data_IF_505173832292
#
_entry.id   IF_505173832292
#
_cell.length_a   1.000
_cell.length_b   1.000
_cell.length_c   1.000
_cell.angle_alpha   90.00
_cell.angle_beta   90.00
_cell.angle_gamma   90.00
#
_symmetry.space_group_name_H-M   'P 1'
#
loop_
_entity.id
_entity.type
_entity.pdbx_description
1 polymer ?
#
# COMPACT_ATOMS: atom_id res chain seq x y z
N UNK A 1 -27.23 3.68 25.23
CA UNK A 1 -26.94 4.10 23.84
C UNK A 1 -25.49 3.74 23.55
N UNK A 2 -25.15 2.31 23.15
CA UNK A 2 -24.12 1.83 23.20
C UNK A 2 -23.73 1.96 21.57
N UNK A 3 -22.44 2.26 21.54
CA UNK A 3 -21.25 2.41 21.98
C UNK A 3 -19.93 2.43 20.77
N UNK A 4 -19.36 3.76 20.78
CA UNK A 4 -18.09 4.20 19.71
C UNK A 4 -17.05 3.37 20.14
N UNK A 5 -17.08 2.35 19.21
CA UNK A 5 -15.62 1.17 19.20
C UNK A 5 -15.14 1.25 17.43
N UNK A 6 -14.57 2.93 17.54
CA UNK A 6 -13.71 2.84 16.58
C UNK A 6 -12.53 2.48 16.88
N UNK A 7 -12.27 1.18 17.12
CA UNK A 7 -10.66 1.15 16.80
C UNK A 7 -9.66 1.77 16.47
N UNK A 8 -8.90 2.53 16.40
CA UNK A 8 -8.23 3.19 15.91
C UNK A 8 -7.34 2.79 15.99
N UNK A 9 -6.92 1.79 14.90
CA UNK A 9 -5.35 1.50 13.75
C UNK A 9 -5.49 2.45 13.39
N UNK A 10 -4.16 3.05 13.04
CA UNK A 10 -3.41 4.66 12.49
C UNK A 10 -3.13 4.14 10.67
N UNK A 11 -4.70 4.21 10.67
CA UNK A 11 -4.94 4.28 9.05
C UNK A 11 -4.99 6.06 8.58
N UNK A 12 -3.41 6.58 7.77
CA UNK A 12 -4.22 7.35 7.43
C UNK A 12 -4.39 7.19 6.28
N UNK A 13 -5.79 7.55 5.97
CA UNK A 13 -6.73 7.72 4.52
C UNK A 13 -6.24 8.97 4.26
N UNK A 14 -5.31 9.13 2.76
CA UNK A 14 -5.10 10.01 2.26
C UNK A 14 -6.20 10.14 0.85
N UNK A 15 -7.07 11.02 1.26
CA UNK A 15 -8.10 10.98 0.35
C UNK A 15 -9.19 11.82 0.49
N UNK A 16 -9.68 13.32 -0.49
CA UNK A 16 -10.62 13.71 0.26
C UNK A 16 -12.22 13.15 -0.36
N UNK A 17 -12.93 12.74 0.00
CA UNK A 17 -14.18 12.28 0.33
C UNK A 17 -14.56 11.30 1.12
N UNK A 18 -15.73 12.30 2.04
CA UNK A 18 -16.18 11.56 3.20
C UNK A 18 -17.26 9.99 1.96
N UNK A 19 -17.34 8.93 2.58
CA UNK A 19 -17.72 7.58 2.16
C UNK A 19 -19.04 7.73 2.91
N UNK A 20 -20.07 7.96 2.08
CA UNK A 20 -21.42 7.60 2.30
C UNK A 20 -21.63 6.39 2.20
N UNK A 21 -22.15 5.63 3.32
CA UNK A 21 -22.24 4.07 3.84
C UNK A 21 -23.62 3.69 2.76
N UNK A 22 -23.60 3.53 1.91
CA UNK A 22 -24.59 2.52 1.40
C UNK A 22 -24.22 0.63 0.98
N UNK A 23 -25.22 0.13 1.75
CA UNK A 23 -24.87 -0.99 2.32
C UNK A 23 -24.75 -2.27 1.19
N UNK A 24 -24.32 -2.35 0.33
CA UNK A 24 -23.96 -4.03 -0.37
C UNK A 24 -22.47 -4.17 -0.50
N UNK A 25 -21.82 -5.02 -0.33
CA UNK A 25 -20.52 -5.09 -0.17
C UNK A 25 -20.09 -5.52 -1.10
N UNK A 26 -19.77 -5.08 -2.18
CA UNK A 26 -18.92 -4.90 -3.24
C UNK A 26 -17.46 -4.90 -3.43
N UNK A 27 -16.89 -5.59 -3.76
CA UNK A 27 -16.12 -6.66 -3.20
C UNK A 27 -14.45 -5.38 -3.98
N UNK A 28 -14.02 -5.19 -3.02
CA UNK A 28 -13.03 -4.16 -2.88
C UNK A 28 -11.16 -4.92 -3.13
N UNK A 29 -10.99 -4.71 -4.44
CA UNK A 29 -9.79 -5.53 -5.07
C UNK A 29 -8.20 -4.81 -4.53
N UNK A 30 -7.51 -5.42 -3.65
CA UNK A 30 -6.48 -4.80 -2.74
C UNK A 30 -5.11 -5.43 -3.46
N UNK A 31 -4.02 -4.22 -4.13
CA UNK A 31 -2.74 -4.75 -4.61
C UNK A 31 -2.03 -4.35 -2.87
N UNK A 32 -0.98 -4.74 -2.82
CA UNK A 32 -0.51 -4.66 -1.84
C UNK A 32 1.04 -4.23 -2.69
N UNK A 33 1.86 -2.77 -2.38
CA UNK A 33 2.90 -2.72 -2.73
C UNK A 33 3.81 -2.63 -2.27
N UNK A 34 5.01 -3.37 -2.25
CA UNK A 34 6.18 -3.46 -1.44
C UNK A 34 7.76 -3.04 -2.31
N UNK A 35 8.43 -2.33 -1.06
CA UNK A 35 9.82 -1.69 -2.09
C UNK A 35 10.86 -1.84 -0.71
N UNK A 36 11.62 -2.88 -1.86
CA UNK A 36 13.20 -3.09 -0.43
C UNK A 36 14.57 -2.23 -1.23
N UNK A 37 14.73 -0.95 -0.90
CA UNK A 37 16.11 -0.24 -0.86
C UNK A 37 17.67 -1.35 -0.60
N UNK A 38 17.91 -2.36 -1.31
CA UNK A 38 19.29 -2.10 -0.85
C UNK A 38 20.11 -1.57 -0.92
N UNK A 39 20.55 -1.08 0.57
CA UNK A 39 22.17 -0.30 0.97
C UNK A 39 22.87 -1.34 0.76
N UNK A 40 23.90 -0.76 0.25
CA UNK A 40 25.21 -1.34 -0.37
C UNK A 40 25.77 -1.04 1.19
N UNK A 41 25.48 -1.83 2.66
CA UNK A 41 25.91 -1.22 3.33
C UNK A 41 25.67 -2.09 4.75
N UNK A 42 24.73 -2.16 5.44
CA UNK A 42 24.22 -2.80 6.46
C UNK A 42 24.91 -3.84 6.69
N UNK A 43 26.22 -3.78 7.11
CA UNK A 43 26.74 -4.16 8.78
C UNK A 43 26.70 -3.63 9.86
N UNK A 44 25.18 -3.04 9.83
CA UNK A 44 24.73 -2.16 11.22
C UNK A 44 23.68 -3.31 12.17
N UNK A 45 24.60 -3.34 12.74
CA UNK A 45 24.50 -4.88 14.25
C UNK A 45 23.62 -3.87 15.02
N UNK A 46 22.63 -4.01 14.32
CA UNK A 46 21.14 -3.83 15.36
C UNK A 46 20.14 -4.42 15.15
N UNK A 47 19.31 -5.19 16.04
CA UNK A 47 18.51 -6.34 16.18
C UNK A 47 16.89 -5.57 16.38
N UNK A 48 16.85 -5.14 15.23
CA UNK A 48 15.77 -4.19 14.53
C UNK A 48 15.40 -4.42 13.54
N UNK A 49 16.07 -5.11 12.75
CA UNK A 49 15.89 -5.23 10.91
C UNK A 49 15.32 -6.56 10.44
N UNK A 50 14.68 -7.65 11.50
CA UNK A 50 13.39 -8.53 11.14
C UNK A 50 12.28 -8.15 10.53
N UNK A 51 12.02 -6.80 10.99
CA UNK A 51 10.40 -6.36 11.11
C UNK A 51 10.72 -5.70 9.91
N UNK A 52 11.52 -5.17 9.00
CA UNK A 52 11.79 -4.63 7.34
C UNK A 52 12.07 -5.48 6.51
N UNK A 53 11.72 -6.54 6.82
CA UNK A 53 12.25 -7.92 5.40
C UNK A 53 10.86 -7.24 4.60
N UNK A 54 10.71 -7.70 3.28
CA UNK A 54 9.99 -7.37 1.92
C UNK A 54 9.18 -8.89 2.82
N UNK A 55 9.46 -9.71 3.23
CA UNK A 55 8.44 -11.06 3.59
C UNK A 55 7.70 -10.37 4.86
N UNK A 56 8.09 -9.78 5.73
CA UNK A 56 7.71 -8.92 6.86
C UNK A 56 6.50 -7.87 6.60
N UNK A 57 7.04 -6.76 5.54
CA UNK A 57 6.12 -5.79 5.18
C UNK A 57 4.77 -6.71 4.60
N UNK A 58 5.11 -7.34 3.74
CA UNK A 58 4.19 -8.20 2.58
C UNK A 58 2.84 -8.96 3.63
N UNK A 59 3.62 -9.68 4.57
CA UNK A 59 2.54 -10.24 5.62
C UNK A 59 1.78 -9.37 6.60
N UNK A 60 2.11 -8.62 6.85
CA UNK A 60 1.54 -6.45 7.42
C UNK A 60 0.38 -6.10 6.77
N UNK A 61 0.76 -6.14 5.30
CA UNK A 61 0.29 -5.64 4.05
C UNK A 61 -0.93 -6.95 4.27
N UNK A 62 -1.00 -8.14 3.81
CA UNK A 62 -2.09 -9.16 4.20
C UNK A 62 -2.99 -9.30 5.11
N UNK A 63 -2.06 -9.77 6.08
CA UNK A 63 -3.47 -9.60 7.49
C UNK A 63 -3.68 -8.05 7.59
N UNK A 64 -3.38 -7.28 7.46
CA UNK A 64 -4.15 -6.33 7.49
C UNK A 64 -5.51 -6.11 6.07
N UNK A 65 -5.30 -6.83 5.20
CA UNK A 65 -5.82 -6.84 4.01
C UNK A 65 -7.23 -7.84 4.57
N UNK A 66 -6.91 -9.04 5.45
CA UNK A 66 -7.55 -9.66 5.44
C UNK A 66 -8.75 -9.47 7.11
N UNK A 67 -7.81 -8.87 7.73
CA UNK A 67 -8.71 -7.87 8.68
C UNK A 67 -10.07 -7.10 7.88
N UNK A 68 -9.81 -7.04 6.77
CA UNK A 68 -10.89 -6.05 6.28
C UNK A 68 -12.25 -6.71 5.36
N UNK A 69 -12.19 -8.35 5.22
CA UNK A 69 -13.11 -9.11 4.62
C UNK A 69 -14.36 -8.70 5.07
N UNK A 70 -14.82 -8.08 5.91
CA UNK A 70 -16.34 -7.87 6.38
C UNK A 70 -16.89 -6.75 5.44
N UNK A 71 -15.29 -5.84 5.19
CA UNK A 71 -15.75 -4.86 4.25
C UNK A 71 -15.37 -5.22 2.57
N UNK A 72 -16.10 -6.22 2.20
CA UNK A 72 -15.41 -6.89 0.79
C UNK A 72 -14.29 -6.63 0.52
N UNK A 73 -13.23 -6.60 1.21
CA UNK A 73 -11.71 -6.51 0.94
C UNK A 73 -11.27 -7.67 0.35
N UNK A 74 -10.22 -7.73 -0.87
CA UNK A 74 -9.57 -9.16 -1.02
C UNK A 74 -8.69 -8.61 -2.02
N UNK A 75 -7.39 -9.40 -1.43
CA UNK A 75 -6.15 -9.43 -1.87
C UNK A 75 -6.33 -10.51 -3.41
N UNK A 76 -5.39 -9.39 -4.48
CA UNK A 76 -5.33 -9.77 -5.58
C UNK A 76 -4.07 -10.55 -5.41
N UNK A 77 -3.96 -11.37 -6.89
CA UNK A 77 -3.03 -12.89 -7.25
C UNK A 77 -2.08 -12.01 -7.41
N UNK A 78 -1.72 -11.07 -8.00
CA UNK A 78 -0.93 -9.82 -9.10
C UNK A 78 0.16 -9.47 -7.76
N UNK A 79 1.15 -9.92 -7.82
CA UNK A 79 2.65 -9.26 -6.81
C UNK A 79 3.17 -8.06 -7.13
N UNK A 80 3.25 -6.97 -6.84
CA UNK A 80 3.75 -5.81 -7.43
C UNK A 80 5.01 -5.29 -6.42
N UNK A 81 6.14 -5.96 -6.69
CA UNK A 81 6.95 -5.48 -5.78
C UNK A 81 8.34 -5.10 -6.48
N UNK A 82 9.03 -4.12 -5.88
CA UNK A 82 10.60 -3.76 -6.35
C UNK A 82 11.71 -4.09 -5.43
N UNK A 83 12.47 -5.06 -5.88
CA UNK A 83 13.84 -5.46 -4.70
C UNK A 83 15.44 -4.61 -5.73
N UNK A 84 15.86 -4.08 -4.49
CA UNK A 84 17.41 -3.08 -4.60
C UNK A 84 17.39 -2.84 -5.75
N UNK A 85 18.61 -1.11 -4.95
CA UNK A 85 19.05 -0.22 -5.59
C UNK A 85 20.54 -0.34 -5.42
N UNK A 86 21.25 -0.46 -6.19
CA UNK A 86 22.65 0.36 -6.65
C UNK A 86 22.21 1.03 -7.96
N UNK A 87 21.94 2.15 -7.92
CA UNK A 87 21.97 3.21 -9.20
C UNK A 87 20.99 3.07 -9.46
N UNK A 88 20.34 4.80 -9.22
CA UNK A 88 19.87 5.85 -9.92
C UNK A 88 18.48 5.50 -10.86
N UNK A 89 18.92 4.53 -11.95
CA UNK A 89 17.55 4.19 -12.69
C UNK A 89 16.97 3.24 -13.35
N UNK A 90 17.26 1.98 -12.35
CA UNK A 90 16.88 0.62 -12.40
C UNK A 90 14.95 0.67 -12.59
N UNK A 91 14.41 1.19 -13.76
CA UNK A 91 13.00 1.28 -13.79
C UNK A 91 12.07 0.32 -12.42
N UNK A 92 11.38 1.13 -11.92
CA UNK A 92 10.29 0.47 -11.10
C UNK A 92 9.18 -0.34 -11.68
N UNK A 93 9.97 -1.64 -12.15
CA UNK A 93 8.37 -2.53 -12.83
C UNK A 93 7.59 -2.89 -12.29
N UNK A 94 7.98 -3.19 -11.01
CA UNK A 94 6.26 -3.98 -10.15
C UNK A 94 5.34 -2.24 -9.73
N UNK A 95 5.87 -1.34 -9.74
CA UNK A 95 5.05 0.10 -9.93
C UNK A 95 4.53 0.52 -10.62
N UNK A 96 4.95 -0.15 -12.03
CA UNK A 96 4.73 0.64 -13.09
C UNK A 96 3.57 -0.85 -13.55
N UNK A 97 4.10 -1.94 -13.61
CA UNK A 97 2.82 -3.14 -13.47
C UNK A 97 1.43 -2.69 -12.68
N UNK A 98 1.55 -2.25 -12.03
CA UNK A 98 0.68 -1.92 -10.51
C UNK A 98 -0.05 -0.58 -11.09
N UNK A 99 0.92 0.32 -11.44
CA UNK A 99 -0.23 1.70 -12.22
C UNK A 99 -1.13 1.25 -13.54
N UNK A 100 -0.43 0.15 -14.49
CA UNK A 100 -1.44 -0.42 -15.50
C UNK A 100 -2.62 -1.06 -14.95
N UNK A 101 -2.44 -1.97 -14.23
CA UNK A 101 -3.80 -2.92 -13.64
C UNK A 101 -4.73 -1.50 -12.90
N UNK A 102 -4.29 -0.56 -12.27
CA UNK A 102 -5.12 0.40 -11.69
C UNK A 102 -6.32 0.92 -12.98
N UNK A 103 -4.81 1.40 -14.38
CA UNK A 103 -5.93 2.10 -15.18
C UNK A 103 -6.51 0.88 -16.14
N UNK A 104 -6.63 -0.26 -15.78
CA UNK A 104 -7.22 -1.32 -16.14
C UNK A 104 -8.70 -1.40 -15.24
N UNK A 105 -8.68 -0.79 -14.33
CA UNK A 105 -9.50 -0.63 -13.32
C UNK A 105 -9.93 -2.15 -12.22
N UNK A 106 -8.58 -3.09 -12.61
CA UNK A 106 -8.44 -3.91 -12.00
C UNK A 106 -8.06 -3.96 -10.07
N UNK A 107 -7.79 -2.78 -9.83
CA UNK A 107 -7.24 -2.71 -8.18
C UNK A 107 -8.10 -1.62 -8.07
N UNK A 108 -8.54 -1.48 -6.58
CA UNK A 108 -9.66 -0.16 -5.88
C UNK A 108 -8.97 -0.08 -4.61
N UNK A 109 -7.93 -0.67 -3.93
CA UNK A 109 -7.28 -0.31 -3.01
C UNK A 109 -5.77 -0.55 -3.03
N UNK A 110 -4.59 -0.18 -3.09
CA UNK A 110 -3.49 0.16 -2.95
C UNK A 110 -2.63 0.00 -1.29
N UNK A 111 -2.42 -0.92 -0.91
CA UNK A 111 -1.99 -1.25 0.31
C UNK A 111 -0.33 -1.06 0.34
N UNK A 112 0.37 -0.15 1.20
CA UNK A 112 1.44 -0.14 1.55
C UNK A 112 2.10 -0.55 2.39
N UNK A 113 3.49 -1.05 3.23
CA UNK A 113 3.48 -1.14 4.77
C UNK A 113 4.04 0.79 5.20
N UNK A 114 4.22 1.32 4.19
CA UNK A 114 4.50 2.52 4.75
C UNK A 114 4.51 3.97 3.51
N UNK A 115 3.92 5.18 3.36
CA UNK A 115 3.87 5.58 2.35
C UNK A 115 5.19 5.98 1.63
N UNK A 116 6.61 5.96 2.45
CA UNK A 116 7.76 6.34 1.70
C UNK A 116 8.10 5.28 0.70
N UNK A 117 7.70 3.78 0.98
CA UNK A 117 7.52 2.62 -0.14
C UNK A 117 6.94 3.12 -1.78
N UNK A 118 6.14 3.90 -1.80
CA UNK A 118 5.53 4.95 -3.27
C UNK A 118 6.92 5.49 -3.80
N UNK A 119 7.19 6.33 -2.66
CA UNK A 119 8.13 7.48 -2.47
C UNK A 119 8.68 8.33 -1.65
N UNK A 120 9.91 8.94 -1.65
CA UNK A 120 10.51 9.27 -0.37
C UNK A 120 10.34 11.07 -1.27
N UNK A 121 10.07 11.55 -2.31
CA UNK A 121 9.98 12.68 -3.06
C UNK A 121 8.65 13.37 -3.21
N UNK A 122 8.47 14.40 -2.24
CA UNK A 122 7.59 15.19 -2.43
C UNK A 122 6.69 14.96 -3.54
N UNK A 123 7.49 15.88 -4.59
CA UNK A 123 6.85 15.97 -5.98
C UNK A 123 6.51 14.80 -6.87
N UNK A 124 7.20 13.53 -6.65
CA UNK A 124 6.35 12.42 -7.09
C UNK A 124 5.67 11.72 -6.30
N UNK A 125 5.24 12.08 -4.99
CA UNK A 125 3.90 11.99 -4.01
C UNK A 125 2.52 12.54 -4.50
N UNK A 126 2.68 13.85 -5.39
CA UNK A 126 1.92 14.38 -5.54
C UNK A 126 1.17 13.98 -7.08
N UNK A 127 2.09 13.63 -7.77
CA UNK A 127 1.65 13.14 -8.97
C UNK A 127 1.41 11.56 -8.65
N UNK A 128 1.94 10.87 -7.83
CA UNK A 128 1.00 9.10 -7.55
C UNK A 128 0.07 9.60 -7.01
N UNK A 129 -0.30 10.65 -6.11
CA UNK A 129 -1.61 10.57 -5.45
C UNK A 129 -2.84 11.21 -6.54
N UNK A 130 -2.49 12.03 -7.66
CA UNK A 130 -3.06 12.68 -8.38
C UNK A 130 -3.59 11.15 -9.48
N UNK A 131 -2.94 10.53 -9.85
CA UNK A 131 -3.16 9.56 -10.78
C UNK A 131 -4.00 8.31 -9.82
N UNK A 132 -3.72 8.31 -8.57
CA UNK A 132 -4.58 7.38 -7.99
C UNK A 132 -5.74 7.55 -7.78
N UNK A 133 -6.25 9.05 -6.98
CA UNK A 133 -7.54 9.41 -7.54
C UNK A 133 -8.42 9.54 -8.77
N UNK A 134 -7.84 9.99 -10.09
CA UNK A 134 -8.19 9.81 -11.05
C UNK A 134 -9.03 8.86 -11.73
N UNK A 135 -8.21 7.55 -10.60
CA UNK A 135 -8.60 6.11 -11.14
C UNK A 135 -10.10 5.45 -9.81
N UNK A 136 -9.86 6.63 -8.99
CA UNK A 136 -10.50 6.25 -7.46
C UNK A 136 -10.45 4.88 -6.99
N UNK A 137 -8.86 4.93 -6.61
CA UNK A 137 -8.14 4.14 -6.10
C UNK A 137 -7.63 4.66 -4.73
N UNK A 138 -7.72 3.92 -3.46
CA UNK A 138 -7.63 4.01 -2.40
C UNK A 138 -5.88 4.05 -2.23
N UNK A 139 -5.60 4.80 -0.83
CA UNK A 139 -4.45 4.32 -0.68
C UNK A 139 -4.37 4.40 0.79
N UNK A 140 -3.41 2.91 1.13
CA UNK A 140 -3.88 2.47 2.70
C UNK A 140 -2.37 2.12 3.25
N UNK A 141 -1.53 2.83 3.90
CA UNK A 141 -0.72 2.38 4.40
C UNK A 141 -0.72 1.87 6.42
N UNK A 142 -0.05 1.07 6.62
CA UNK A 142 -0.33 0.28 7.30
C UNK A 142 0.76 0.35 8.93
N UNK A 143 1.48 1.20 8.52
CA UNK A 143 2.29 1.51 9.44
C UNK A 143 2.30 3.39 9.24
N UNK A 144 2.50 4.51 9.96
CA UNK A 144 3.30 5.92 10.32
C UNK A 144 4.51 5.82 9.00
#
# INVERSE_FOLDING_TARGET
>A
MLGLNTKIVNVCIVGVSEMSIDEQSVVKRCAIYSRSSVEKGSYSKDSRDQFDSVSAQFMACAEFIGSQVGKGWRLVDSIYQDRGYSGSHMRRAGFRTLLNDIRLGLIDVVVVHRLDRLTRRLADFQQIMAELSAHDVLVVSVTQ
#
